data_IF_900117778069
#
_entry.id   IF_900117778069
#
_cell.length_a   1.000
_cell.length_b   1.000
_cell.length_c   1.000
_cell.angle_alpha   90.00
_cell.angle_beta   90.00
_cell.angle_gamma   90.00
#
_symmetry.space_group_name_H-M   'P 1'
#
loop_
_entity.id
_entity.type
_entity.pdbx_description
1 polymer ?
#
# COMPACT_ATOMS: atom_id res chain seq x y z
N UNK A 1 -19.27 -35.89 9.51
CA UNK A 1 -19.04 -35.04 8.40
C UNK A 1 -19.25 -34.21 9.92
N UNK A 2 -17.93 -33.72 9.83
CA UNK A 2 -18.01 -32.30 10.57
C UNK A 2 -17.61 -30.68 9.41
N UNK A 3 -19.14 -30.58 9.53
CA UNK A 3 -19.22 -28.76 8.64
C UNK A 3 -18.34 -28.03 9.45
N UNK A 4 -16.93 -27.94 8.95
CA UNK A 4 -16.62 -26.49 10.06
C UNK A 4 -17.24 -25.16 9.03
N UNK A 5 -18.25 -24.75 9.64
CA UNK A 5 -18.40 -23.50 9.04
C UNK A 5 -17.14 -22.37 9.37
N UNK A 6 -16.95 -21.91 7.76
CA UNK A 6 -16.17 -21.21 7.53
C UNK A 6 -16.66 -19.74 7.57
N UNK A 7 -16.90 -18.97 9.15
CA UNK A 7 -16.95 -18.12 9.08
C UNK A 7 -16.80 -17.04 8.55
N UNK A 8 -16.56 -16.54 7.21
CA UNK A 8 -15.96 -15.23 6.54
C UNK A 8 -16.14 -13.97 7.51
N UNK A 9 -15.54 -13.72 8.82
CA UNK A 9 -15.60 -12.81 9.25
C UNK A 9 -15.63 -11.50 8.35
N UNK A 10 -16.56 -10.94 8.28
CA UNK A 10 -15.91 -9.59 7.67
C UNK A 10 -15.34 -8.56 8.25
N UNK A 11 -14.07 -8.54 7.50
CA UNK A 11 -13.08 -7.53 7.96
C UNK A 11 -13.52 -6.15 8.45
N UNK A 12 -13.72 -5.30 9.49
CA UNK A 12 -14.21 -4.59 10.12
C UNK A 12 -12.69 -3.45 10.17
N UNK A 13 -12.41 -2.18 9.83
CA UNK A 13 -11.19 -1.45 9.68
C UNK A 13 -11.76 0.17 10.71
N UNK A 14 -12.56 -0.21 11.50
CA UNK A 14 -12.99 0.95 12.32
C UNK A 14 -12.01 0.91 13.90
N UNK A 15 -11.51 0.16 14.11
CA UNK A 15 -10.93 0.16 15.58
C UNK A 15 -9.35 0.87 15.25
N UNK A 16 -8.87 1.72 16.08
CA UNK A 16 -8.11 2.39 16.09
C UNK A 16 -6.73 1.63 16.46
N UNK A 17 -5.49 0.94 15.80
CA UNK A 17 -4.63 0.85 16.40
C UNK A 17 -3.05 1.52 16.49
N UNK A 18 -3.24 2.28 16.14
CA UNK A 18 -2.04 3.67 16.50
C UNK A 18 -0.75 2.99 17.37
N UNK A 19 -1.34 2.93 18.67
CA UNK A 19 -0.44 2.39 19.53
C UNK A 19 -0.26 0.61 19.20
N UNK A 20 -0.55 0.41 18.71
CA UNK A 20 0.12 -1.15 18.40
C UNK A 20 1.03 -2.00 17.81
N UNK A 21 2.03 -2.66 18.11
CA UNK A 21 3.37 -2.71 18.14
C UNK A 21 3.14 -3.83 16.45
N UNK A 22 3.13 -4.01 15.44
CA UNK A 22 2.94 -4.73 14.13
C UNK A 22 4.30 -5.20 13.57
N UNK A 23 4.79 -6.10 12.76
CA UNK A 23 5.78 -6.50 12.14
C UNK A 23 6.38 -5.18 11.20
N UNK A 24 7.58 -5.26 11.10
CA UNK A 24 7.89 -4.11 9.98
C UNK A 24 7.42 -4.69 8.56
N UNK A 25 7.32 -3.44 7.99
CA UNK A 25 6.66 -3.68 5.90
C UNK A 25 8.24 -4.47 5.39
N UNK A 26 9.00 -4.30 5.90
CA UNK A 26 10.39 -4.97 5.19
C UNK A 26 9.77 -6.24 5.14
N UNK A 27 9.88 -6.70 6.97
CA UNK A 27 9.74 -8.40 6.78
C UNK A 27 7.98 -8.87 6.54
N UNK A 28 7.18 -8.56 6.42
CA UNK A 28 5.71 -8.47 5.92
C UNK A 28 6.15 -8.19 4.51
N UNK A 29 6.61 -7.41 3.46
CA UNK A 29 7.01 -7.55 2.07
C UNK A 29 8.32 -9.07 2.03
N UNK A 30 8.95 -9.11 2.30
CA UNK A 30 9.81 -10.49 1.92
C UNK A 30 9.22 -11.28 2.11
N UNK A 31 7.90 -11.65 3.16
CA UNK A 31 7.02 -13.06 3.18
C UNK A 31 6.26 -12.90 1.94
N UNK A 32 5.69 -11.83 1.34
CA UNK A 32 4.73 -12.12 0.24
C UNK A 32 5.54 -11.87 -1.02
N UNK A 33 6.50 -11.12 -1.42
CA UNK A 33 7.35 -11.38 -2.34
C UNK A 33 7.61 -13.04 -3.02
N UNK A 34 7.87 -13.92 -1.91
CA UNK A 34 8.43 -15.16 -1.85
C UNK A 34 7.08 -16.38 -2.11
N UNK A 35 5.92 -15.71 -2.29
CA UNK A 35 4.10 -16.65 -1.87
C UNK A 35 3.71 -16.12 -3.02
N UNK A 36 2.64 -17.10 -2.82
CA UNK A 36 1.28 -16.98 -4.09
C UNK A 36 0.51 -15.67 -4.21
N UNK A 37 0.82 -14.67 -3.26
CA UNK A 37 0.75 -13.25 -3.01
C UNK A 37 1.18 -12.23 -4.04
N UNK A 38 2.60 -12.56 -5.04
CA UNK A 38 4.03 -12.08 -5.65
C UNK A 38 3.03 -11.27 -6.66
N UNK A 39 1.66 -12.01 -7.05
CA UNK A 39 0.49 -11.26 -8.47
C UNK A 39 0.10 -10.31 -7.85
N UNK A 40 0.04 -9.38 -6.88
CA UNK A 40 -0.66 -8.50 -6.42
C UNK A 40 0.39 -7.35 -6.23
N UNK A 41 1.38 -7.11 -6.50
CA UNK A 41 2.32 -6.51 -6.54
C UNK A 41 3.91 -7.05 -6.94
N UNK A 42 4.01 -6.44 -8.10
CA UNK A 42 5.27 -7.19 -8.63
C UNK A 42 5.80 -5.59 -8.99
N UNK A 43 6.80 -5.14 -8.46
CA UNK A 43 7.43 -3.49 -8.76
C UNK A 43 8.19 -4.10 -10.07
N UNK A 44 8.26 -2.62 -10.88
CA UNK A 44 9.06 -2.46 -11.94
C UNK A 44 10.49 -3.28 -12.18
N UNK A 45 11.33 -3.75 -12.67
CA UNK A 45 12.37 -4.56 -12.97
C UNK A 45 13.40 -3.34 -13.00
N UNK A 46 12.91 -2.01 -13.77
CA UNK A 46 13.72 -1.27 -13.63
C UNK A 46 13.59 -0.05 -12.62
N UNK A 47 12.89 -0.64 -11.69
CA UNK A 47 12.25 0.54 -10.36
C UNK A 47 13.47 1.33 -10.13
N UNK A 48 14.03 2.21 -9.78
CA UNK A 48 15.31 2.92 -9.46
C UNK A 48 14.94 3.27 -8.13
N UNK A 49 13.89 3.59 -7.97
CA UNK A 49 13.45 3.83 -5.98
C UNK A 49 12.68 2.82 -5.40
N UNK A 50 12.49 2.95 -4.29
CA UNK A 50 11.49 1.78 -3.42
C UNK A 50 11.21 2.35 -1.94
N UNK A 51 10.31 2.11 -1.57
CA UNK A 51 9.93 2.31 -0.48
C UNK A 51 9.24 1.66 0.66
N UNK A 52 9.26 1.10 1.96
CA UNK A 52 8.66 0.28 2.58
C UNK A 52 8.57 1.43 3.70
N UNK A 53 7.18 1.77 4.52
CA UNK A 53 7.05 2.49 5.42
C UNK A 53 5.83 1.90 6.27
N UNK A 54 5.46 1.89 7.46
CA UNK A 54 4.45 2.24 8.46
C UNK A 54 4.13 3.29 8.29
N UNK A 55 2.71 3.72 8.21
CA UNK A 55 2.24 5.18 8.41
C UNK A 55 0.94 5.30 8.90
N UNK A 56 -0.05 5.94 9.05
CA UNK A 56 -1.19 5.89 9.66
C UNK A 56 -1.97 6.27 8.64
N UNK A 57 -3.05 5.98 8.16
CA UNK A 57 -4.57 5.66 7.29
C UNK A 57 -4.76 7.57 6.85
N UNK A 58 -4.65 8.18 7.83
CA UNK A 58 -4.74 9.94 7.47
C UNK A 58 -3.82 10.30 6.72
N UNK A 59 -1.99 10.22 7.10
CA UNK A 59 -0.86 10.28 6.45
C UNK A 59 -0.55 9.83 5.12
N UNK A 60 -1.73 8.62 4.67
CA UNK A 60 -1.07 8.08 3.62
C UNK A 60 -0.65 8.94 2.49
N UNK A 61 -1.83 9.76 2.31
CA UNK A 61 -1.28 11.08 1.01
C UNK A 61 -0.54 12.22 1.15
N UNK A 62 -0.31 12.55 2.61
CA UNK A 62 1.34 13.35 2.33
C UNK A 62 2.17 12.86 2.41
N UNK A 63 2.45 11.10 3.11
CA UNK A 63 3.78 10.40 2.59
C UNK A 63 3.92 10.25 1.24
N UNK A 64 2.93 9.48 0.44
CA UNK A 64 2.99 9.74 -0.80
C UNK A 64 3.47 10.66 -1.87
N UNK A 65 2.89 12.03 -1.53
CA UNK A 65 3.18 13.30 -2.12
C UNK A 65 4.50 13.64 -2.08
N UNK A 66 5.26 13.48 -0.33
CA UNK A 66 6.76 13.82 -0.24
C UNK A 66 7.53 12.73 -0.73
N UNK A 67 7.28 11.36 -0.56
CA UNK A 67 8.30 10.22 -0.71
C UNK A 67 8.10 9.96 -2.34
N UNK A 68 7.18 10.05 -2.93
CA UNK A 68 7.04 9.36 -4.66
C UNK A 68 7.25 11.08 -5.55
N UNK A 69 6.59 11.94 -4.78
CA UNK A 69 6.08 13.17 -5.56
C UNK A 69 4.79 13.21 -5.84
N UNK A 70 4.55 14.45 -6.84
CA UNK A 70 3.03 15.50 -6.82
C UNK A 70 2.37 14.20 -8.15
N UNK A 71 3.35 12.99 -8.81
CA UNK A 71 2.59 12.79 -9.94
C UNK A 71 1.60 11.26 -9.22
N UNK A 72 1.66 10.88 -8.41
CA UNK A 72 0.63 9.86 -6.99
C UNK A 72 -0.86 10.32 -7.61
N UNK A 73 -1.41 9.08 -7.79
CA UNK A 73 -3.03 9.12 -7.49
C UNK A 73 -3.40 9.61 -6.02
N UNK A 74 -3.60 11.37 -6.16
CA UNK A 74 -4.48 11.29 -5.28
C UNK A 74 -5.71 10.95 -4.92
N UNK A 75 -6.67 9.98 -4.81
CA UNK A 75 -7.44 8.73 -5.00
C UNK A 75 -6.36 7.20 -4.38
N UNK A 76 -5.75 7.31 -4.14
CA UNK A 76 -4.44 5.96 -3.81
C UNK A 76 -5.10 5.83 -2.24
N UNK A 77 -5.80 4.90 -1.91
CA UNK A 77 -6.49 4.81 -0.68
C UNK A 77 -7.53 4.98 -0.21
N UNK A 78 -8.40 5.82 -1.08
CA UNK A 78 -9.30 6.45 -1.05
C UNK A 78 -10.75 5.60 -1.15
N UNK A 79 -10.86 4.85 -1.26
CA UNK A 79 -11.84 3.60 -1.17
C UNK A 79 -13.00 4.01 -0.44
N UNK A 80 -14.41 4.55 -1.06
CA UNK A 80 -15.71 5.12 -0.41
C UNK A 80 -15.70 3.97 -0.07
N UNK A 81 -15.83 2.75 0.09
CA UNK A 81 -16.58 1.79 0.48
C UNK A 81 -15.87 1.04 1.60
N UNK A 82 -14.65 1.76 2.41
CA UNK A 82 -14.08 0.94 3.03
C UNK A 82 -13.77 2.17 4.36
N UNK A 83 -14.77 2.40 5.02
CA UNK A 83 -14.61 2.78 6.32
C UNK A 83 -13.82 2.79 7.20
N UNK A 84 -12.56 2.95 6.91
CA UNK A 84 -11.17 2.77 7.60
C UNK A 84 -11.02 4.20 8.40
N UNK A 85 -10.60 3.82 9.73
CA UNK A 85 -10.31 4.66 10.89
C UNK A 85 -8.61 5.43 10.64
N UNK A 86 -8.72 6.39 10.96
CA UNK A 86 -7.82 7.23 10.62
C UNK A 86 -6.28 7.18 11.17
N UNK A 87 -6.26 6.69 12.09
CA UNK A 87 -5.26 6.42 13.02
C UNK A 87 -5.08 4.90 13.24
N UNK A 88 -5.42 3.93 11.98
CA UNK A 88 -5.03 2.73 11.78
C UNK A 88 -3.96 2.70 11.08
N UNK A 89 -3.09 2.04 11.79
CA UNK A 89 -1.38 1.81 10.73
C UNK A 89 -1.56 1.12 9.50
N UNK A 90 -1.00 0.99 7.92
CA UNK A 90 -0.91 0.43 6.85
C UNK A 90 0.57 0.85 6.84
N UNK A 91 0.99 -0.86 5.81
CA UNK A 91 1.97 -0.13 4.89
C UNK A 91 1.74 0.07 3.92
N UNK A 92 2.79 1.40 3.46
CA UNK A 92 3.05 1.54 1.88
C UNK A 92 4.30 0.75 1.52
N UNK A 93 3.73 0.59 0.46
CA UNK A 93 5.28 -0.18 -0.18
C UNK A 93 4.89 0.12 -1.79
N UNK A 94 5.80 0.96 -1.95
CA UNK A 94 6.05 1.58 -3.10
C UNK A 94 7.18 1.62 -3.94
N UNK A 95 7.00 1.64 -5.50
CA UNK A 95 8.66 1.41 -6.05
C UNK A 95 7.95 2.16 -7.88
N UNK A 96 9.18 2.73 -7.88
CA UNK A 96 9.29 3.66 -9.23
C UNK A 96 10.66 4.33 -9.64
N UNK A 97 10.18 4.65 -10.94
CA UNK A 97 11.51 5.17 -11.88
C UNK A 97 10.74 6.33 -12.26
N UNK A 98 11.72 7.75 -12.16
CA UNK A 98 11.66 9.18 -12.29
C UNK A 98 13.20 9.02 -13.47
N UNK A 99 12.56 9.45 -14.84
CA UNK A 99 13.67 9.65 -15.47
C UNK A 99 13.06 11.64 -15.95
N UNK A 100 13.92 12.10 -17.22
CA UNK A 100 13.50 13.49 -16.84
C UNK A 100 12.30 13.78 -18.04
N UNK A 101 11.71 12.37 -18.54
CA UNK A 101 10.53 12.41 -19.57
C UNK A 101 9.35 11.48 -19.09
N UNK A 102 9.80 10.55 -18.32
CA UNK A 102 8.91 9.32 -17.49
C UNK A 102 8.47 9.46 -16.08
N UNK A 103 7.58 9.02 -15.52
CA UNK A 103 6.95 8.94 -14.52
C UNK A 103 7.32 7.74 -14.13
N UNK A 104 6.76 6.93 -13.47
CA UNK A 104 6.20 5.26 -13.46
C UNK A 104 6.38 5.11 -11.93
N UNK A 105 5.25 4.67 -11.36
CA UNK A 105 4.78 4.66 -9.81
C UNK A 105 4.14 2.99 -10.03
N UNK A 106 4.37 1.71 -8.88
CA UNK A 106 3.38 0.90 -8.63
C UNK A 106 3.88 1.23 -7.34
N UNK A 107 2.62 0.99 -6.40
CA UNK A 107 2.14 0.84 -4.98
C UNK A 107 1.04 -0.13 -4.09
N UNK A 108 1.06 -0.62 -2.99
CA UNK A 108 1.00 -1.73 -2.22
C UNK A 108 0.17 -1.20 -1.17
N UNK A 109 -0.55 -0.86 -0.55
CA UNK A 109 -1.52 -0.61 0.71
C UNK A 109 -2.04 -1.54 1.44
N UNK A 110 -1.55 -1.71 2.79
CA UNK A 110 -2.24 -3.14 3.66
C UNK A 110 -2.16 -2.60 4.61
N UNK A 111 -3.57 -3.33 5.03
CA UNK A 111 -3.54 -2.87 6.65
C UNK A 111 -2.56 -3.33 7.51
N UNK A 112 -1.72 -3.15 8.21
CA UNK A 112 -0.99 -3.66 9.37
C UNK A 112 -1.26 -4.83 10.34
N UNK A 113 -2.86 -4.57 10.53
CA UNK A 113 -3.24 -5.75 11.71
C UNK A 113 -3.30 -7.02 10.70
N UNK A 114 -4.61 -6.44 10.12
CA UNK A 114 -5.14 -7.45 9.47
C UNK A 114 -4.65 -8.79 8.39
N UNK A 115 -3.06 -7.55 7.54
CA UNK A 115 -2.51 -8.14 6.72
C UNK A 115 -3.16 -8.22 5.31
N UNK A 116 -4.22 -7.52 5.25
CA UNK A 116 -5.11 -7.87 3.80
C UNK A 116 -5.05 -6.13 3.03
N UNK A 117 -4.71 -6.85 1.83
CA UNK A 117 -4.87 -5.34 0.74
C UNK A 117 -5.83 -4.37 0.52
N UNK A 118 -5.33 -3.09 1.40
CA UNK A 118 -6.39 -2.18 0.95
C UNK A 118 -6.29 -1.61 -0.37
N UNK A 119 -5.36 -1.87 -1.02
CA UNK A 119 -4.98 -0.86 -2.32
C UNK A 119 -3.91 -1.43 -3.19
N UNK A 120 -4.31 -1.25 -4.15
CA UNK A 120 -3.12 -1.63 -5.37
C UNK A 120 -3.44 -0.43 -6.80
N UNK A 121 -2.16 -0.11 -6.68
CA UNK A 121 -2.46 0.75 -8.01
C UNK A 121 -0.89 1.08 -8.77
N UNK A 122 -0.84 1.38 -10.24
CA UNK A 122 -0.17 2.58 -10.97
C UNK A 122 0.01 3.27 -11.55
N UNK A 123 0.24 4.30 -11.54
CA UNK A 123 0.65 5.84 -11.84
C UNK A 123 1.84 5.79 -12.82
N UNK A 124 1.46 6.82 -13.55
CA UNK A 124 2.19 6.88 -15.27
C UNK A 124 2.06 8.70 -15.53
N UNK A 125 3.30 9.38 -15.83
CA UNK A 125 3.12 10.43 -15.92
C UNK A 125 4.25 10.92 -16.83
N UNK A 126 4.09 12.06 -17.76
CA UNK A 126 5.32 12.77 -18.25
C UNK A 126 5.55 14.03 -17.47
N UNK A 127 6.68 14.36 -17.65
CA UNK A 127 7.53 15.75 -17.60
C UNK A 127 7.28 16.37 -18.52
N UNK A 128 6.38 17.67 -18.46
CA UNK A 128 6.12 18.20 -19.62
C UNK A 128 7.38 18.88 -19.60
N UNK A 129 8.33 18.38 -21.38
CA UNK A 129 9.53 18.94 -21.59
C UNK A 129 9.06 20.97 -21.69
N UNK A 130 9.40 21.55 -20.90
CA UNK A 130 9.03 23.03 -21.65
C UNK A 130 10.71 23.45 -22.56
#
# INVERSE_FOLDING_TARGET
MVEAEESSKEISYIENNANKFFESPKVFYSKIKNHTYSSFYVPYKEAENHIQKTVLYKDLQSTMESEIGPFVSKLAGKEPSLNINPNRQIYLIAAWTETEKDFRVKYLIVDAETKTTLWTGEDKGMKKIS
#
